data_IF_599269814282
#
_entry.id   IF_599269814282
#
_cell.length_a   1.000
_cell.length_b   1.000
_cell.length_c   1.000
_cell.angle_alpha   90.00
_cell.angle_beta   90.00
_cell.angle_gamma   90.00
#
_symmetry.space_group_name_H-M   'P 1'
#
loop_
_entity.id
_entity.type
_entity.pdbx_description
1 polymer ?
#
# COMPACT_ATOMS: atom_id res chain seq x y z
N UNK A 1 -0.31 23.46 11.76
CA UNK A 1 -0.74 23.64 10.38
C UNK A 1 0.03 24.57 8.71
N UNK A 2 1.81 24.31 9.29
CA UNK A 2 2.44 24.72 8.67
C UNK A 2 2.64 22.97 8.00
N UNK A 3 3.02 21.72 8.81
CA UNK A 3 2.84 20.83 8.44
C UNK A 3 2.31 20.19 7.66
N UNK A 4 1.14 20.65 7.42
CA UNK A 4 0.16 19.60 6.93
C UNK A 4 -0.28 20.47 5.11
N UNK A 5 0.74 21.80 5.12
CA UNK A 5 0.80 22.59 3.85
C UNK A 5 1.95 22.01 3.18
N UNK A 6 2.73 21.70 4.06
CA UNK A 6 4.28 21.30 3.65
C UNK A 6 4.28 19.53 2.79
N UNK A 7 3.07 18.73 3.26
CA UNK A 7 2.53 17.83 2.88
C UNK A 7 1.62 17.60 1.96
N UNK A 8 0.60 18.67 1.75
CA UNK A 8 0.10 18.85 0.95
C UNK A 8 0.81 19.13 -0.61
N UNK A 9 2.11 20.50 -0.72
CA UNK A 9 2.51 20.55 -1.63
C UNK A 9 3.58 19.71 -1.77
N UNK A 10 4.36 18.71 -1.29
CA UNK A 10 4.70 17.46 -1.69
C UNK A 10 4.30 16.60 -2.70
N UNK A 11 2.93 16.47 -2.12
CA UNK A 11 1.89 15.41 -3.11
C UNK A 11 1.25 15.95 -4.40
N UNK A 12 1.26 17.64 -4.41
CA UNK A 12 0.89 18.48 -5.35
C UNK A 12 2.67 18.08 -6.08
N UNK A 13 3.77 18.08 -6.07
CA UNK A 13 4.60 18.24 -6.57
C UNK A 13 5.22 16.94 -7.44
N UNK A 14 4.69 16.15 -6.55
CA UNK A 14 5.13 14.71 -7.27
C UNK A 14 3.89 14.08 -8.14
N UNK A 15 2.75 14.77 -8.22
CA UNK A 15 1.62 14.14 -9.27
C UNK A 15 1.57 15.66 -9.92
N UNK A 16 2.46 16.58 -10.36
CA UNK A 16 2.76 17.31 -11.13
C UNK A 16 3.37 16.51 -12.24
N UNK A 17 4.26 15.70 -11.58
CA UNK A 17 5.81 15.02 -11.47
C UNK A 17 5.94 14.11 -13.13
N UNK A 18 4.39 13.02 -12.45
CA UNK A 18 3.69 11.77 -13.15
C UNK A 18 3.30 12.75 -14.15
N UNK A 19 2.26 13.81 -13.69
CA UNK A 19 1.63 14.06 -15.33
C UNK A 19 2.64 14.79 -16.28
N UNK A 20 3.60 15.43 -16.19
CA UNK A 20 5.05 15.91 -16.78
C UNK A 20 5.24 14.75 -17.75
N UNK A 21 5.57 13.62 -16.85
CA UNK A 21 6.42 12.83 -17.72
C UNK A 21 5.63 11.44 -18.34
N UNK A 22 4.02 11.54 -18.21
CA UNK A 22 2.84 10.90 -19.10
C UNK A 22 3.07 11.96 -19.98
N UNK A 23 2.70 13.35 -19.94
CA UNK A 23 2.45 14.25 -21.26
C UNK A 23 3.92 13.99 -22.54
N UNK A 24 5.24 13.66 -21.46
CA UNK A 24 6.33 13.17 -22.42
C UNK A 24 6.56 12.19 -22.83
N UNK A 25 5.59 11.46 -22.75
CA UNK A 25 5.54 9.55 -22.76
C UNK A 25 6.77 9.02 -22.28
N UNK A 26 7.11 9.28 -21.61
CA UNK A 26 7.86 8.54 -20.79
C UNK A 26 7.09 8.48 -19.76
N UNK A 27 5.92 8.34 -18.89
CA UNK A 27 5.20 8.07 -17.71
C UNK A 27 5.45 6.79 -17.40
N UNK A 28 6.07 6.91 -16.06
CA UNK A 28 6.33 5.26 -15.22
C UNK A 28 4.69 4.08 -15.66
N UNK A 29 4.64 3.15 -15.42
CA UNK A 29 3.54 2.14 -15.96
C UNK A 29 3.06 2.10 -14.11
N UNK A 30 2.23 3.18 -13.80
CA UNK A 30 1.69 3.10 -12.32
C UNK A 30 0.49 3.71 -12.87
N UNK A 31 -0.42 3.42 -10.94
CA UNK A 31 -1.41 3.78 -11.05
C UNK A 31 -2.57 5.14 -11.27
N UNK A 32 -1.34 6.42 -11.70
CA UNK A 32 -2.34 7.43 -11.72
C UNK A 32 -1.56 7.27 -13.15
N UNK A 33 -0.99 6.46 -14.48
CA UNK A 33 -0.91 6.72 -15.43
C UNK A 33 -2.32 5.57 -15.88
N UNK A 34 -2.66 5.01 -15.20
CA UNK A 34 -4.21 4.40 -15.64
C UNK A 34 -5.26 5.24 -15.29
N UNK A 35 -4.92 5.68 -13.95
CA UNK A 35 -6.05 6.91 -14.20
C UNK A 35 -6.16 8.12 -14.28
N UNK A 36 -4.85 8.43 -15.56
CA UNK A 36 -5.33 10.01 -16.46
C UNK A 36 -5.37 9.39 -17.78
N UNK A 37 -4.96 8.14 -18.02
CA UNK A 37 -5.29 7.84 -19.46
C UNK A 37 -7.42 7.35 -19.21
N UNK A 38 -7.32 7.00 -18.54
CA UNK A 38 -9.34 6.85 -18.25
C UNK A 38 -9.89 7.80 -18.53
N UNK A 39 -10.89 7.56 -19.03
CA UNK A 39 -12.50 8.51 -19.63
C UNK A 39 -13.58 7.89 -18.89
N UNK A 40 -14.20 8.80 -18.56
CA UNK A 40 -15.68 8.15 -18.31
C UNK A 40 -16.24 8.02 -19.51
N UNK A 41 -17.16 6.73 -19.02
CA UNK A 41 -17.79 6.47 -20.29
C UNK A 41 -19.10 7.01 -20.70
N UNK A 42 -19.44 7.36 -20.08
CA UNK A 42 -21.33 8.39 -19.89
C UNK A 42 -20.76 9.83 -20.45
N UNK A 43 -19.89 10.84 -19.96
CA UNK A 43 -19.38 12.10 -20.09
C UNK A 43 -18.40 11.97 -20.82
N UNK A 44 -17.51 11.41 -21.03
CA UNK A 44 -16.73 11.33 -21.77
C UNK A 44 -15.26 12.01 -20.72
N UNK A 45 -15.14 12.63 -19.59
CA UNK A 45 -14.56 13.33 -18.82
C UNK A 45 -13.32 12.81 -18.87
N UNK A 46 -11.87 13.10 -18.48
CA UNK A 46 -10.73 12.68 -17.59
C UNK A 46 -10.48 13.16 -16.29
N UNK A 47 -9.89 12.47 -15.73
CA UNK A 47 -9.49 12.83 -14.22
C UNK A 47 -8.99 14.28 -14.02
N UNK A 48 -9.42 15.20 -13.70
CA UNK A 48 -8.94 16.09 -13.48
C UNK A 48 -7.71 16.30 -12.27
N UNK A 49 -6.84 16.91 -12.64
CA UNK A 49 -5.69 17.16 -11.64
C UNK A 49 -5.82 17.08 -9.95
N UNK A 50 -6.45 18.06 -9.58
CA UNK A 50 -7.11 18.26 -7.89
C UNK A 50 -7.23 16.39 -7.71
N UNK A 51 -8.69 16.40 -8.34
CA UNK A 51 -9.14 14.64 -7.98
C UNK A 51 -7.80 13.61 -8.32
N UNK A 52 -7.58 13.90 -8.46
CA UNK A 52 -5.65 12.81 -8.66
C UNK A 52 -4.87 13.13 -7.73
N UNK A 53 -4.65 14.60 -7.27
CA UNK A 53 -4.21 14.91 -5.79
C UNK A 53 -4.87 14.21 -4.76
N UNK A 54 -6.35 14.50 -4.91
CA UNK A 54 -6.98 14.43 -3.59
C UNK A 54 -7.02 12.48 -3.38
N UNK A 55 -6.92 11.91 -4.14
CA UNK A 55 -6.90 10.36 -4.30
C UNK A 55 -5.41 10.13 -3.74
N UNK A 56 -4.25 11.00 -4.52
CA UNK A 56 -2.72 10.75 -4.22
C UNK A 56 -2.59 10.58 -2.52
N UNK A 57 -3.65 11.21 -2.16
CA UNK A 57 -3.46 11.78 -0.43
C UNK A 57 -4.10 10.69 0.55
N UNK A 58 -5.04 10.36 -0.01
CA UNK A 58 -5.26 9.14 0.76
C UNK A 58 -5.22 8.00 0.46
N UNK A 59 -4.00 7.44 -0.72
CA UNK A 59 -3.67 6.48 -0.89
C UNK A 59 -2.54 6.08 -0.04
N UNK A 60 -1.78 7.36 0.23
CA UNK A 60 -0.62 7.63 1.17
C UNK A 60 -0.99 7.59 2.58
N UNK A 61 -1.72 8.21 3.00
CA UNK A 61 -2.41 7.84 4.19
C UNK A 61 -2.52 6.80 4.47
N UNK A 62 -3.70 5.91 3.59
CA UNK A 62 -3.95 4.61 4.39
C UNK A 62 -2.82 3.28 4.23
N UNK A 63 -1.89 4.07 3.56
CA UNK A 63 -1.10 2.72 3.06
C UNK A 63 0.18 2.67 4.25
N UNK A 64 0.74 4.14 4.54
CA UNK A 64 1.43 4.71 5.27
C UNK A 64 1.15 4.17 6.78
N UNK A 65 0.60 4.41 7.39
CA UNK A 65 -0.22 4.14 8.78
C UNK A 65 0.26 2.56 8.73
N UNK A 66 -1.16 1.66 8.24
CA UNK A 66 -1.26 0.47 8.04
C UNK A 66 -0.17 -0.49 7.67
N UNK A 67 0.81 -0.24 6.57
CA UNK A 67 2.17 -0.96 6.28
C UNK A 67 3.04 -0.93 7.64
N UNK A 68 3.38 0.36 7.87
CA UNK A 68 3.98 0.85 9.36
C UNK A 68 4.02 0.09 10.37
N UNK A 69 2.38 -0.11 10.68
CA UNK A 69 2.17 -0.49 12.07
C UNK A 69 2.78 -1.98 12.00
N UNK A 70 2.13 -2.99 10.37
CA UNK A 70 2.03 -4.72 10.12
C UNK A 70 3.61 -4.56 10.13
N UNK A 71 4.78 -3.69 9.51
CA UNK A 71 6.29 -4.44 9.93
C UNK A 71 6.76 -4.28 11.35
N UNK A 72 6.37 -3.04 12.07
CA UNK A 72 6.78 -2.56 13.45
C UNK A 72 6.34 -4.09 14.14
N UNK A 73 4.97 -4.44 14.03
CA UNK A 73 4.82 -5.61 14.96
C UNK A 73 5.17 -6.93 14.42
N UNK A 74 5.29 -7.33 12.97
CA UNK A 74 6.12 -8.53 12.27
C UNK A 74 7.78 -8.58 13.50
N UNK A 75 8.14 -7.45 13.52
CA UNK A 75 9.41 -7.57 14.07
C UNK A 75 9.79 -7.40 15.41
N UNK A 76 8.70 -7.08 16.12
CA UNK A 76 8.57 -7.10 17.73
C UNK A 76 8.35 -8.53 17.74
N UNK A 77 7.25 -9.19 17.22
CA UNK A 77 7.03 -10.62 17.72
C UNK A 77 8.42 -11.21 17.12
N UNK A 78 9.01 -10.96 15.91
CA UNK A 78 10.21 -11.92 15.63
C UNK A 78 11.39 -12.06 16.76
N UNK A 79 11.40 -10.66 17.42
CA UNK A 79 12.65 -10.14 18.24
C UNK A 79 11.99 -10.95 19.66
N UNK A 80 11.41 -10.95 20.25
CA UNK A 80 10.46 -11.63 21.27
C UNK A 80 10.57 -13.54 21.10
N UNK A 81 10.44 -14.18 20.15
CA UNK A 81 10.14 -15.14 19.59
C UNK A 81 10.94 -15.86 18.75
N UNK A 82 12.78 -15.60 19.24
CA UNK A 82 13.85 -16.30 18.78
C UNK A 82 13.31 -17.79 17.70
N UNK A 83 13.07 -18.83 18.35
CA UNK A 83 12.51 -19.47 17.83
C UNK A 83 12.06 -19.41 15.88
N UNK A 84 11.22 -18.71 15.94
CA UNK A 84 10.54 -17.92 15.34
C UNK A 84 11.14 -17.04 14.14
N UNK A 85 12.15 -16.24 14.68
CA UNK A 85 12.95 -15.38 13.67
C UNK A 85 14.00 -16.95 13.16
N UNK A 86 14.52 -17.60 13.89
CA UNK A 86 15.92 -18.41 13.48
C UNK A 86 15.11 -19.61 11.97
N UNK A 87 13.47 -20.07 12.33
CA UNK A 87 13.10 -21.01 11.47
C UNK A 87 12.95 -19.77 10.07
N UNK A 88 12.17 -18.64 10.23
CA UNK A 88 12.04 -17.71 8.88
C UNK A 88 13.61 -16.92 8.33
N UNK A 89 14.32 -16.78 9.36
CA UNK A 89 16.23 -16.68 8.91
C UNK A 89 16.38 -17.87 7.87
N UNK A 90 16.04 -19.02 8.05
CA UNK A 90 16.41 -20.57 7.58
C UNK A 90 16.09 -20.39 6.28
N UNK A 91 14.65 -20.17 6.35
CA UNK A 91 13.71 -20.60 5.20
C UNK A 91 14.41 -19.52 4.05
N UNK A 92 14.67 -18.04 4.47
CA UNK A 92 15.08 -16.87 3.15
C UNK A 92 15.99 -17.29 2.79
N UNK A 93 16.84 -17.72 3.96
CA UNK A 93 18.84 -17.94 3.33
C UNK A 93 18.59 -18.98 2.64
N UNK A 94 17.90 -20.16 2.90
CA UNK A 94 17.89 -21.25 2.11
C UNK A 94 17.22 -21.38 1.13
N UNK A 95 16.34 -20.03 0.30
CA UNK A 95 15.83 -19.89 -0.60
C UNK A 95 16.42 -18.52 -1.77
N UNK A 96 17.27 -17.91 -1.01
CA UNK A 96 18.15 -16.79 -1.68
C UNK A 96 19.77 -17.01 -1.59
N UNK A 97 20.18 -16.68 -2.34
CA UNK A 97 21.79 -16.85 -2.43
C UNK A 97 22.01 -15.39 -2.24
N UNK A 98 21.58 -14.32 -2.71
CA UNK A 98 21.74 -12.83 -3.02
C UNK A 98 20.33 -11.86 -2.21
N UNK A 99 20.86 -10.38 -2.39
CA UNK A 99 20.05 -9.69 -1.57
C UNK A 99 19.34 -9.25 -2.69
N UNK A 100 19.84 -8.81 -4.42
CA UNK A 100 19.15 -8.39 -5.75
C UNK A 100 18.37 -9.60 -5.88
N UNK A 101 18.17 -10.74 -5.37
CA UNK A 101 17.61 -11.63 -5.68
C UNK A 101 16.52 -12.05 -5.06
N UNK A 102 16.39 -10.65 -4.00
CA UNK A 102 14.86 -10.95 -3.00
C UNK A 102 13.77 -9.73 -4.09
N UNK A 103 13.33 -10.63 -4.76
CA UNK A 103 12.17 -9.80 -5.60
C UNK A 103 10.74 -9.54 -5.20
N UNK A 104 9.83 -9.03 -5.51
CA UNK A 104 8.58 -9.40 -5.31
C UNK A 104 8.11 -10.39 -6.47
N UNK A 105 8.53 -11.77 -6.26
CA UNK A 105 8.65 -12.69 -7.07
C UNK A 105 7.82 -13.49 -6.65
N UNK A 106 7.22 -15.29 -7.71
CA UNK A 106 6.59 -16.40 -7.15
C UNK A 106 7.76 -17.12 -6.10
N UNK A 107 8.88 -16.63 -6.19
CA UNK A 107 9.72 -17.03 -5.03
C UNK A 107 9.99 -16.83 -3.76
N UNK A 108 9.73 -15.36 -3.83
CA UNK A 108 9.17 -14.96 -2.22
C UNK A 108 7.92 -15.19 -1.87
N UNK A 109 6.93 -15.71 -2.69
CA UNK A 109 5.79 -15.81 -2.23
C UNK A 109 5.47 -17.10 -1.79
N UNK A 110 6.70 -18.32 -2.48
CA UNK A 110 7.01 -19.32 -2.43
C UNK A 110 7.29 -19.04 -0.75
N UNK A 111 7.74 -18.42 -0.13
CA UNK A 111 8.29 -18.62 1.38
C UNK A 111 7.16 -18.10 2.34
N UNK A 112 6.33 -19.76 2.25
CA UNK A 112 5.44 -20.08 3.11
C UNK A 112 5.41 -19.94 4.73
N UNK A 113 6.36 -19.80 5.31
CA UNK A 113 6.60 -19.35 6.48
C UNK A 113 6.78 -18.18 6.85
N UNK A 114 7.56 -17.25 5.91
CA UNK A 114 7.19 -15.59 5.97
C UNK A 114 5.72 -15.34 5.73
N UNK A 115 5.19 -15.77 4.85
CA UNK A 115 3.91 -15.46 4.68
C UNK A 115 3.31 -15.51 6.04
N UNK A 116 3.12 -16.82 6.38
CA UNK A 116 2.45 -17.24 7.85
C UNK A 116 3.09 -16.73 8.77
N UNK A 117 4.44 -16.13 8.74
CA UNK A 117 4.35 -15.06 10.31
C UNK A 117 3.84 -13.43 9.69
N UNK A 118 3.91 -12.62 8.89
CA UNK A 118 3.19 -11.72 8.11
C UNK A 118 1.53 -12.04 8.65
N UNK A 119 1.16 -12.99 8.24
CA UNK A 119 -0.58 -12.97 8.75
C UNK A 119 -0.67 -13.24 10.49
N UNK A 120 0.51 -13.72 10.90
CA UNK A 120 0.23 -13.74 12.47
C UNK A 120 0.63 -12.82 12.94
N UNK A 121 0.87 -12.06 12.66
CA UNK A 121 1.41 -10.47 13.14
C UNK A 121 0.51 -9.82 12.84
N UNK A 122 -0.22 -9.69 11.74
CA UNK A 122 -1.71 -9.17 11.23
C UNK A 122 -2.75 -9.15 12.45
N UNK A 123 -2.68 -10.77 12.53
CA UNK A 123 -3.66 -11.16 13.29
C UNK A 123 -3.50 -11.45 15.01
N UNK A 124 -2.69 -10.59 15.06
CA UNK A 124 -2.19 -10.73 16.46
C UNK A 124 -2.77 -9.23 16.94
N UNK A 125 -2.60 -8.68 15.71
CA UNK A 125 -2.39 -6.67 16.27
C UNK A 125 -2.85 -6.02 14.77
N UNK A 126 -4.49 -6.48 14.62
CA UNK A 126 -4.74 -5.64 13.37
C UNK A 126 -4.80 -4.24 13.27
N UNK A 127 -4.31 -3.51 11.45
CA UNK A 127 -4.10 -2.24 11.51
C UNK A 127 -4.86 -1.36 11.87
N UNK A 128 -6.15 -1.87 12.00
CA UNK A 128 -7.44 -0.98 12.62
C UNK A 128 -7.77 -1.21 13.69
N UNK A 129 -7.96 -0.73 15.09
CA UNK A 129 -8.38 -1.39 16.01
C UNK A 129 -9.62 -1.37 16.05
N UNK A 130 -10.85 -1.73 15.72
CA UNK A 130 -12.13 -1.76 16.26
C UNK A 130 -12.99 -2.41 15.02
N UNK A 131 -14.59 -2.08 15.08
CA UNK A 131 -15.21 -2.43 13.69
C UNK A 131 -15.51 -1.23 12.86
N UNK A 132 -15.34 -1.76 11.33
CA UNK A 132 -15.84 -1.05 10.59
C UNK A 132 -17.60 -0.55 11.02
N UNK A 133 -17.63 0.69 10.90
CA UNK A 133 -18.84 1.61 11.04
C UNK A 133 -19.43 1.55 9.43
N UNK A 134 -20.75 1.40 9.43
CA UNK A 134 -21.31 1.34 8.42
C UNK A 134 -22.87 1.93 8.40
N UNK A 135 -23.04 2.88 7.71
CA UNK A 135 -24.62 3.16 7.80
C UNK A 135 -24.99 2.82 6.49
N UNK A 136 -26.23 2.11 6.70
CA UNK A 136 -27.75 1.71 6.21
C UNK A 136 -28.04 2.90 4.99
N UNK A 137 -27.93 2.76 3.63
CA UNK A 137 -28.95 3.64 2.97
C UNK A 137 -29.95 4.00 3.05
N UNK A 138 -30.95 4.88 3.57
CA UNK A 138 -32.37 5.14 3.88
C UNK A 138 -33.61 4.70 2.86
N UNK A 139 -34.32 3.41 3.57
CA UNK A 139 -34.91 2.57 2.84
C UNK A 139 -34.39 1.42 2.59
N UNK A 140 -33.03 0.88 2.62
CA UNK A 140 -33.14 -0.14 2.41
C UNK A 140 -33.05 -1.57 3.52
N UNK A 141 -33.74 -2.77 2.78
CA UNK A 141 -34.37 -3.60 4.23
C UNK A 141 -34.04 -5.24 3.19
N UNK A 142 -33.47 -6.07 4.03
CA UNK A 142 -32.86 -7.14 3.58
C UNK A 142 -34.33 -7.96 3.80
N UNK A 143 -34.95 -7.92 2.64
CA UNK A 143 -36.11 -9.43 3.00
C UNK A 143 -35.30 -10.84 3.13
#
# INVERSE_FOLDING_TARGET
MAANQQFRKYIDDQVNGCITLEKLGNGPSNIFKLLLDHKDKETGESMEFKELSDKAVILIIAVSDTTGMALTRLFFYLARYHACYKMLQQEIRSQFTDVEGIVSRPKLLGCKYMCACVDKALYMSPGVPGFLTYKAPEGAFIN
#
